data_IF_808957848639
#
_entry.id   IF_808957848639
#
_cell.length_a   1.000
_cell.length_b   1.000
_cell.length_c   1.000
_cell.angle_alpha   90.00
_cell.angle_beta   90.00
_cell.angle_gamma   90.00
#
_symmetry.space_group_name_H-M   'P 1'
#
loop_
_entity.id
_entity.type
_entity.pdbx_description
1 polymer ?
#
# COMPACT_ATOMS: atom_id res chain seq x y z
N UNK A 1 12.73 -8.31 5.67
CA UNK A 1 11.48 -8.35 6.18
C UNK A 1 11.35 -9.74 6.52
N UNK A 2 11.51 -11.00 5.79
CA UNK A 2 11.32 -12.78 6.13
C UNK A 2 11.96 -12.77 7.61
N UNK A 3 11.86 -13.59 8.35
CA UNK A 3 12.52 -14.19 9.32
C UNK A 3 13.59 -15.02 8.60
N UNK A 4 12.84 -15.81 7.71
CA UNK A 4 14.16 -17.39 7.71
C UNK A 4 13.62 -17.00 5.71
N UNK A 5 14.37 -17.02 4.75
CA UNK A 5 14.08 -17.13 3.34
C UNK A 5 14.52 -19.07 3.16
N UNK A 6 13.37 -19.68 2.63
CA UNK A 6 13.60 -20.99 1.98
C UNK A 6 14.20 -21.22 0.74
N UNK A 7 14.69 -20.16 -0.28
CA UNK A 7 14.96 -20.54 -1.32
C UNK A 7 14.10 -20.39 -2.83
N UNK A 8 14.43 -21.13 -3.64
CA UNK A 8 13.28 -21.30 -5.15
C UNK A 8 12.06 -21.92 -5.03
N UNK A 9 11.24 -22.42 -4.94
CA UNK A 9 10.17 -23.61 -5.66
C UNK A 9 10.94 -24.94 -5.77
N UNK A 10 10.61 -25.73 -5.26
CA UNK A 10 11.50 -27.26 -5.96
C UNK A 10 10.23 -27.85 -6.50
N UNK A 11 9.14 -27.62 -6.61
CA UNK A 11 8.95 -28.09 -7.90
C UNK A 11 8.07 -27.08 -8.57
N UNK A 12 8.02 -26.78 -10.38
CA UNK A 12 7.69 -26.09 -11.67
C UNK A 12 6.45 -25.69 -11.08
N UNK A 13 6.17 -23.86 -11.33
CA UNK A 13 5.16 -23.33 -11.20
C UNK A 13 3.94 -24.50 -11.88
N UNK A 14 2.87 -24.06 -12.01
CA UNK A 14 2.03 -24.78 -12.68
C UNK A 14 2.56 -24.78 -14.49
N UNK A 15 1.90 -25.12 -15.35
CA UNK A 15 2.57 -25.19 -16.53
C UNK A 15 2.50 -23.45 -17.20
N UNK A 16 1.96 -22.53 -17.20
CA UNK A 16 0.94 -21.34 -17.27
C UNK A 16 1.28 -20.23 -16.42
N UNK A 17 2.17 -20.32 -15.32
CA UNK A 17 2.49 -19.81 -14.31
C UNK A 17 3.79 -18.91 -14.45
N UNK A 18 4.12 -18.05 -14.85
CA UNK A 18 5.52 -17.82 -15.57
C UNK A 18 6.17 -15.83 -13.95
N UNK A 19 5.22 -16.42 -12.85
CA UNK A 19 5.76 -15.58 -11.75
C UNK A 19 7.10 -16.07 -11.13
N UNK A 20 8.05 -14.84 -10.38
CA UNK A 20 9.59 -15.76 -9.74
C UNK A 20 8.52 -15.38 -8.71
N UNK A 21 8.94 -16.41 -7.48
CA UNK A 21 8.86 -16.31 -6.23
C UNK A 21 9.64 -16.42 -5.70
N UNK A 22 9.79 -15.25 -4.17
CA UNK A 22 10.51 -15.67 -2.60
C UNK A 22 9.47 -16.67 -1.46
N UNK A 23 10.03 -17.69 -1.27
CA UNK A 23 9.62 -18.26 -0.05
C UNK A 23 10.33 -18.03 0.96
N UNK A 24 9.39 -18.37 2.14
CA UNK A 24 9.65 -17.79 3.10
C UNK A 24 9.10 -17.59 4.78
N UNK A 25 9.08 -17.69 5.78
CA UNK A 25 8.51 -17.58 7.10
C UNK A 25 8.70 -16.12 7.58
N UNK A 26 7.37 -15.68 7.43
CA UNK A 26 7.05 -14.41 8.65
C UNK A 26 6.70 -14.46 9.77
N UNK A 27 7.12 -14.70 11.12
CA UNK A 27 6.53 -15.19 12.51
C UNK A 27 5.64 -16.75 12.18
N UNK A 28 4.51 -16.74 12.05
CA UNK A 28 3.61 -18.32 12.72
C UNK A 28 2.98 -19.04 11.19
N UNK A 29 3.91 -17.92 10.12
CA UNK A 29 3.21 -18.23 8.49
C UNK A 29 4.46 -18.68 7.48
N UNK A 30 4.40 -19.30 6.94
CA UNK A 30 4.91 -19.62 5.07
C UNK A 30 4.53 -18.62 4.37
N UNK A 31 5.18 -17.88 3.91
CA UNK A 31 4.93 -16.64 3.35
C UNK A 31 5.50 -16.91 1.68
N UNK A 32 4.75 -17.06 0.86
CA UNK A 32 5.27 -16.72 -1.18
C UNK A 32 4.96 -15.42 -1.67
N UNK A 33 5.94 -14.83 -1.59
CA UNK A 33 6.02 -13.43 -1.99
C UNK A 33 6.30 -13.39 -3.55
N UNK A 34 5.37 -12.75 -4.62
CA UNK A 34 5.51 -12.25 -6.24
C UNK A 34 5.71 -11.10 -6.23
N UNK A 35 5.99 -10.20 -6.70
CA UNK A 35 6.82 -9.39 -7.44
C UNK A 35 5.68 -8.78 -9.19
N UNK A 36 4.99 -7.77 -9.33
CA UNK A 36 5.16 -7.74 -10.51
C UNK A 36 5.96 -7.79 -11.41
N UNK A 37 5.78 -8.01 -12.68
CA UNK A 37 7.04 -7.89 -13.30
C UNK A 37 7.47 -6.54 -14.11
N UNK A 38 8.72 -6.58 -13.84
CA UNK A 38 9.26 -5.33 -14.41
C UNK A 38 8.31 -4.01 -15.44
N UNK A 39 8.35 -2.95 -15.32
CA UNK A 39 7.54 -2.14 -16.08
C UNK A 39 5.91 -2.71 -16.42
N UNK A 40 5.37 -3.70 -15.92
CA UNK A 40 4.19 -4.42 -15.84
C UNK A 40 3.22 -3.80 -14.45
N UNK A 41 2.47 -2.52 -14.47
CA UNK A 41 2.17 -1.81 -13.11
C UNK A 41 0.63 -1.96 -13.62
N UNK A 42 -0.07 -1.79 -12.66
CA UNK A 42 -1.92 -1.75 -12.65
C UNK A 42 -2.53 -2.78 -12.06
N UNK A 43 -3.75 -2.89 -12.16
CA UNK A 43 -4.85 -3.70 -11.59
C UNK A 43 -4.51 -5.15 -12.49
N UNK A 44 -4.55 -5.16 -14.14
CA UNK A 44 -4.51 -5.97 -15.06
C UNK A 44 -3.44 -6.75 -14.52
N UNK A 45 -2.21 -6.44 -14.47
CA UNK A 45 -0.71 -7.50 -14.46
C UNK A 45 -0.69 -7.50 -12.35
N UNK A 46 -1.47 -7.34 -12.13
CA UNK A 46 -1.63 -7.67 -10.60
C UNK A 46 -2.55 -8.70 -9.87
N UNK A 47 -3.47 -8.96 -10.94
CA UNK A 47 -5.03 -9.85 -11.26
C UNK A 47 -4.19 -11.13 -12.00
N UNK A 48 -3.33 -11.00 -12.86
CA UNK A 48 -2.60 -12.26 -13.92
C UNK A 48 -1.44 -12.57 -12.36
N UNK A 49 -1.14 -12.15 -12.05
CA UNK A 49 0.33 -12.60 -10.78
C UNK A 49 -0.28 -13.39 -9.75
N UNK A 50 -1.03 -12.63 -9.05
CA UNK A 50 -2.23 -13.28 -7.94
C UNK A 50 -2.87 -14.78 -8.61
N UNK A 51 -3.81 -14.52 -9.57
CA UNK A 51 -4.53 -15.69 -10.34
C UNK A 51 -3.30 -17.14 -10.56
N UNK A 52 -2.42 -16.41 -10.96
CA UNK A 52 -1.12 -18.05 -11.77
C UNK A 52 -0.76 -18.31 -10.24
N UNK A 53 -0.24 -17.17 -9.59
CA UNK A 53 0.31 -17.77 -7.56
C UNK A 53 -0.83 -18.58 -7.32
N UNK A 54 -2.19 -18.74 -7.12
CA UNK A 54 -3.17 -19.54 -6.69
C UNK A 54 -2.91 -21.25 -7.35
N UNK A 55 -2.68 -20.77 -8.82
CA UNK A 55 -2.69 -22.85 -8.75
C UNK A 55 -1.94 -22.97 -9.13
N UNK A 56 -0.27 -22.83 -8.54
CA UNK A 56 0.74 -22.75 -7.98
C UNK A 56 1.20 -23.12 -6.36
N UNK A 57 0.67 -22.22 -5.81
CA UNK A 57 -0.16 -22.41 -4.56
C UNK A 57 -1.69 -22.55 -3.73
N UNK A 58 -1.97 -23.57 -4.27
CA UNK A 58 -3.42 -24.23 -3.28
C UNK A 58 -3.94 -23.53 -2.34
N UNK A 59 -2.97 -23.63 -1.05
CA UNK A 59 -3.30 -23.98 0.29
C UNK A 59 -3.54 -21.94 0.39
N UNK A 60 -2.78 -20.81 -0.30
CA UNK A 60 -2.91 -20.06 0.10
C UNK A 60 -4.60 -19.30 0.33
N UNK A 61 -4.64 -18.71 1.41
CA UNK A 61 -5.94 -18.38 1.75
C UNK A 61 -6.61 -16.98 1.94
N UNK A 62 -5.69 -16.27 2.37
CA UNK A 62 -5.44 -14.84 2.36
C UNK A 62 -4.04 -14.30 2.17
N UNK A 63 -3.86 -12.82 1.34
CA UNK A 63 -3.29 -12.02 1.14
C UNK A 63 -3.46 -10.75 1.40
N UNK A 64 -1.81 -10.53 0.87
CA UNK A 64 -1.42 -8.64 1.61
C UNK A 64 -0.85 -8.02 0.04
N UNK A 65 -1.71 -7.08 -0.32
CA UNK A 65 -1.00 -6.45 -1.17
C UNK A 65 -0.22 -5.45 -0.63
N UNK A 66 0.99 -5.49 -0.73
CA UNK A 66 2.16 -4.48 -0.32
C UNK A 66 3.02 -3.57 -1.31
N UNK A 67 3.10 -2.62 -1.40
CA UNK A 67 3.72 -1.38 -2.23
C UNK A 67 3.83 0.43 -1.50
N UNK A 68 4.16 0.58 -2.40
CA UNK A 68 3.88 2.43 -2.40
C UNK A 68 2.76 2.66 -2.88
N UNK A 69 2.17 3.70 -2.62
CA UNK A 69 1.21 4.96 -2.80
C UNK A 69 2.01 6.92 -2.75
N UNK A 70 0.25 7.00 -2.92
CA UNK A 70 0.51 8.55 -3.09
C UNK A 70 -0.60 8.99 -1.74
N UNK A 71 -0.06 9.53 -0.74
CA UNK A 71 -0.91 9.83 0.19
C UNK A 71 -1.63 11.55 -0.24
N UNK A 72 -2.91 11.52 0.37
CA UNK A 72 -3.80 12.23 0.17
C UNK A 72 -3.91 13.63 1.45
N UNK A 73 -3.38 14.57 1.30
CA UNK A 73 -3.08 15.02 2.85
C UNK A 73 -4.85 16.18 2.71
N UNK A 74 -5.16 16.31 3.95
CA UNK A 74 -6.45 17.39 4.16
C UNK A 74 -5.74 18.52 5.06
N UNK A 75 -6.81 19.43 3.95
CA UNK A 75 -6.61 20.72 4.58
C UNK A 75 -6.28 21.35 5.87
N UNK A 76 -7.18 20.05 6.91
CA UNK A 76 -7.25 20.84 7.78
C UNK A 76 -6.26 19.46 9.00
N UNK A 77 -5.11 19.01 8.37
CA UNK A 77 -4.46 17.79 8.92
C UNK A 77 -5.04 17.01 9.47
N UNK A 78 -5.93 16.71 9.33
CA UNK A 78 -6.61 15.03 10.24
C UNK A 78 -7.42 14.27 8.79
N UNK A 79 -6.74 13.46 8.70
CA UNK A 79 -5.17 12.76 9.05
C UNK A 79 -4.06 13.66 8.40
N UNK A 80 -3.14 13.81 9.32
CA UNK A 80 -1.48 14.31 8.83
C UNK A 80 -0.79 13.81 8.44
N UNK A 81 -1.22 12.92 7.01
CA UNK A 81 -0.54 12.09 6.15
C UNK A 81 0.58 12.56 5.64
N UNK A 82 2.11 11.76 5.72
CA UNK A 82 3.32 12.45 6.02
C UNK A 82 4.05 11.51 4.76
N UNK A 83 5.08 11.72 3.96
CA UNK A 83 5.93 10.90 3.19
C UNK A 83 6.56 9.98 4.51
N UNK A 84 6.96 8.56 3.62
CA UNK A 84 7.39 7.41 4.44
C UNK A 84 6.11 6.71 5.66
N UNK A 85 5.37 7.48 5.96
CA UNK A 85 3.85 7.11 6.60
C UNK A 85 3.02 5.82 5.98
N UNK A 86 2.82 4.77 6.45
CA UNK A 86 1.91 3.59 6.13
C UNK A 86 0.58 4.06 6.20
N UNK A 87 -0.29 3.41 4.95
CA UNK A 87 -1.77 3.12 4.70
C UNK A 87 -1.66 2.00 4.48
N UNK A 88 -3.20 1.50 5.59
CA UNK A 88 -4.04 0.39 5.34
C UNK A 88 -5.11 0.59 4.83
N UNK A 89 -5.72 0.18 4.31
CA UNK A 89 -6.83 -0.10 3.82
C UNK A 89 -8.02 -0.26 4.60
N UNK A 90 -8.59 0.20 5.23
CA UNK A 90 -9.75 0.24 6.38
C UNK A 90 -10.85 1.25 5.71
N UNK A 91 -12.24 0.54 6.07
CA UNK A 91 -13.35 1.26 5.74
C UNK A 91 -14.52 0.63 6.29
N UNK A 92 -15.55 1.47 6.81
CA UNK A 92 -16.52 0.97 7.18
C UNK A 92 -17.56 0.70 5.81
N UNK A 93 -17.48 1.78 5.05
CA UNK A 93 -18.44 2.11 3.54
C UNK A 93 -17.89 1.40 2.43
N UNK A 94 -16.61 1.40 2.04
CA UNK A 94 -16.06 0.94 1.40
C UNK A 94 -15.24 -0.53 1.25
N UNK A 95 -15.22 -0.78 2.53
CA UNK A 95 -13.92 -2.55 2.65
C UNK A 95 -13.21 -1.95 2.45
N UNK A 96 -12.49 -0.68 2.96
CA UNK A 96 -11.03 -0.26 2.68
C UNK A 96 -10.32 0.69 0.88
N UNK A 97 -11.24 -0.19 0.11
CA UNK A 97 -10.49 0.21 -1.23
C UNK A 97 -11.75 0.64 -2.27
N UNK A 98 -11.66 1.67 -2.97
CA UNK A 98 -12.56 2.39 -4.32
C UNK A 98 -12.05 2.37 -5.34
N UNK A 99 -12.57 2.53 -6.30
CA UNK A 99 -11.89 2.65 -8.01
C UNK A 99 -12.39 3.74 -8.15
N UNK A 100 -12.04 4.96 -7.99
CA UNK A 100 -12.52 5.98 -8.44
C UNK A 100 -12.44 6.32 -10.07
N UNK A 101 -12.05 5.88 -10.92
CA UNK A 101 -12.20 6.05 -12.47
C UNK A 101 -12.92 5.08 -13.01
N UNK A 102 -13.50 3.76 -11.90
CA UNK A 102 -15.08 3.14 -12.60
C UNK A 102 -16.37 3.28 -12.22
N UNK A 103 -17.14 4.06 -13.54
CA UNK A 103 -17.84 4.34 -13.29
C UNK A 103 -18.81 4.96 -15.16
N UNK A 104 -20.09 5.58 -14.17
CA UNK A 104 -20.29 6.33 -15.37
C UNK A 104 -20.46 8.09 -15.83
N UNK A 105 -19.97 8.14 -17.12
CA UNK A 105 -19.68 9.93 -17.14
C UNK A 105 -21.49 10.24 -17.67
N UNK A 106 -22.38 10.84 -16.99
CA UNK A 106 -23.43 11.51 -16.90
C UNK A 106 -23.40 12.96 -17.94
N UNK A 107 -24.47 13.21 -18.70
CA UNK A 107 -24.40 14.35 -19.72
C UNK A 107 -24.12 15.45 -19.35
N UNK A 108 -24.68 15.60 -18.10
CA UNK A 108 -24.24 16.85 -17.10
C UNK A 108 -22.54 16.95 -16.51
N UNK A 109 -22.01 15.90 -17.42
CA UNK A 109 -20.22 16.01 -17.11
C UNK A 109 -20.36 15.20 -15.73
N UNK A 110 -20.71 14.80 -14.39
CA UNK A 110 -21.10 14.18 -13.47
C UNK A 110 -20.51 12.58 -13.70
N UNK A 111 -19.47 12.43 -12.34
CA UNK A 111 -19.26 10.87 -12.73
C UNK A 111 -19.52 10.30 -11.33
N UNK A 112 -20.80 9.04 -12.04
CA UNK A 112 -21.39 8.16 -10.98
C UNK A 112 -20.31 6.80 -10.62
N UNK A 113 -20.08 6.93 -9.78
CA UNK A 113 -18.78 5.99 -9.24
C UNK A 113 -20.03 4.24 -9.14
N UNK A 114 -19.44 3.48 -9.94
CA UNK A 114 -20.30 1.86 -9.84
C UNK A 114 -19.32 0.98 -8.96
N UNK A 115 -18.24 1.22 -8.09
CA UNK A 115 -16.91 0.30 -7.74
C UNK A 115 -17.60 -0.44 -6.27
N UNK A 116 -18.07 -1.85 -5.91
CA UNK A 116 -18.35 -2.26 -4.79
C UNK A 116 -17.23 -3.19 -4.96
N UNK A 117 -16.28 -3.18 -4.17
CA UNK A 117 -14.70 -4.33 -3.92
C UNK A 117 -15.50 -4.71 -2.87
N UNK A 118 -14.94 -5.83 -2.68
CA UNK A 118 -15.24 -7.06 -1.66
C UNK A 118 -14.05 -6.57 -0.19
N UNK A 119 -14.59 -6.69 0.85
CA UNK A 119 -13.75 -6.43 2.10
C UNK A 119 -13.03 -7.77 2.62
N UNK A 120 -11.37 -7.19 3.03
CA UNK A 120 -10.95 -8.06 3.91
C UNK A 120 -11.72 -9.45 4.25
N UNK A 121 -11.13 -10.70 4.62
CA UNK A 121 -11.65 -11.75 5.16
C UNK A 121 -11.24 -11.39 6.33
N UNK A 122 -12.53 -11.94 7.70
CA UNK A 122 -13.03 -11.54 8.78
C UNK A 122 -11.70 -11.78 9.58
N UNK A 123 -10.69 -12.89 8.85
CA UNK A 123 -9.58 -13.01 10.03
C UNK A 123 -8.66 -11.86 9.70
N UNK A 124 -8.86 -11.09 8.56
CA UNK A 124 -7.71 -9.84 8.88
C UNK A 124 -8.12 -8.97 9.03
N UNK A 125 -9.64 -8.96 9.15
CA UNK A 125 -10.27 -7.65 9.62
C UNK A 125 -10.23 -7.70 11.51
N UNK A 126 -10.47 -9.00 11.69
CA UNK A 126 -10.40 -8.87 13.08
C UNK A 126 -8.61 -8.44 13.67
N UNK A 127 -7.91 -8.92 13.27
CA UNK A 127 -6.24 -8.78 13.29
C UNK A 127 -6.15 -7.21 12.66
N UNK A 128 -6.64 -6.29 12.03
CA UNK A 128 -6.73 -4.85 11.74
C UNK A 128 -7.20 -4.36 13.43
N UNK A 129 -8.10 -4.59 13.76
CA UNK A 129 -9.14 -3.92 14.67
C UNK A 129 -7.98 -4.26 15.84
N UNK A 130 -7.35 -5.41 16.23
CA UNK A 130 -6.37 -5.64 17.24
C UNK A 130 -5.57 -4.81 16.87
N UNK A 131 -4.51 -4.73 15.61
CA UNK A 131 -3.43 -3.54 15.66
C UNK A 131 -3.63 -2.33 15.60
N UNK A 132 -4.38 -2.07 14.96
CA UNK A 132 -5.30 -0.32 15.60
C UNK A 132 -5.16 -0.16 16.69
N UNK A 133 -5.93 -1.03 17.86
CA UNK A 133 -6.07 -0.79 19.31
C UNK A 133 -4.74 -0.86 19.71
N UNK A 134 -3.65 -1.64 19.43
CA UNK A 134 -2.56 -1.57 19.99
C UNK A 134 -1.87 -0.36 19.73
N UNK A 135 -1.92 0.52 18.28
CA UNK A 135 -1.46 1.80 17.97
C UNK A 135 -1.80 2.53 18.87
N UNK A 136 -3.22 2.22 19.47
CA UNK A 136 -3.59 3.34 20.66
C UNK A 136 -2.79 3.34 21.71
N UNK A 137 -2.32 2.42 22.43
CA UNK A 137 -1.71 2.18 23.41
C UNK A 137 -0.01 2.20 23.32
N UNK A 138 0.73 2.05 22.11
CA UNK A 138 2.20 1.72 21.74
C UNK A 138 2.54 2.18 20.59
N UNK A 139 3.38 2.41 20.55
CA UNK A 139 4.42 2.51 19.44
C UNK A 139 3.80 1.57 18.24
N UNK A 140 4.21 1.66 17.51
CA UNK A 140 4.16 0.73 15.93
C UNK A 140 5.63 -0.11 15.83
N UNK A 141 5.85 -1.00 15.26
CA UNK A 141 7.54 -1.39 15.14
C UNK A 141 7.77 -1.39 13.71
N UNK A 142 7.37 -0.72 12.81
CA UNK A 142 7.84 -0.45 11.35
C UNK A 142 9.51 0.09 11.26
N UNK A 143 9.83 1.19 12.48
CA UNK A 143 11.48 1.35 12.35
C UNK A 143 12.06 0.58 13.21
N UNK A 144 11.65 -0.55 14.00
CA UNK A 144 12.32 -1.46 14.60
C UNK A 144 12.66 -2.44 13.13
N UNK A 145 12.05 -3.01 13.00
CA UNK A 145 11.92 -3.88 11.50
C UNK A 145 12.88 -3.04 10.56
N UNK A 146 12.52 -1.63 10.28
CA UNK A 146 13.72 -1.17 9.24
C UNK A 146 15.17 -0.88 9.66
N UNK A 147 15.27 -1.40 10.95
CA UNK A 147 16.49 -1.15 11.55
C UNK A 147 17.32 -2.45 11.31
N UNK A 148 16.28 -3.37 11.84
CA UNK A 148 16.90 -4.74 11.38
C UNK A 148 17.02 -5.40 10.24
N UNK A 149 16.34 -4.66 9.42
CA UNK A 149 16.73 -5.14 7.97
C UNK A 149 18.09 -4.29 7.50
N UNK A 150 18.10 -3.19 8.03
CA UNK A 150 19.34 -2.30 7.46
C UNK A 150 20.52 -3.06 7.73
N UNK A 151 20.74 -3.35 9.10
CA UNK A 151 21.66 -4.24 9.72
C UNK A 151 21.94 -5.30 9.10
N UNK A 152 21.24 -6.26 8.92
CA UNK A 152 21.19 -7.61 7.94
C UNK A 152 21.37 -7.13 6.67
N UNK A 153 21.06 -6.23 5.99
CA UNK A 153 21.50 -6.25 4.60
C UNK A 153 21.85 -4.30 4.61
N UNK A 154 23.30 -4.42 4.86
CA UNK A 154 23.81 -2.49 4.90
C UNK A 154 23.67 -2.03 3.51
N UNK A 155 23.58 -3.03 2.49
CA UNK A 155 24.06 -2.28 1.05
C UNK A 155 22.42 -1.46 0.73
N UNK A 156 21.38 -1.70 1.64
CA UNK A 156 20.02 -0.92 1.72
C UNK A 156 20.43 0.75 2.12
N UNK A 157 21.01 0.42 2.94
CA UNK A 157 21.29 2.29 3.09
C UNK A 157 21.71 2.94 2.03
N UNK A 158 22.66 2.12 1.22
CA UNK A 158 23.17 3.31 0.45
C UNK A 158 22.32 2.96 -0.75
N UNK A 159 21.20 2.10 -0.87
CA UNK A 159 20.49 2.11 -1.71
C UNK A 159 18.75 3.02 -1.75
N UNK A 160 18.96 3.83 -0.32
CA UNK A 160 18.04 4.58 -0.06
C UNK A 160 16.96 4.35 1.00
N UNK A 161 17.21 3.36 1.61
CA UNK A 161 16.05 2.41 2.34
C UNK A 161 15.95 3.14 3.95
N UNK A 162 16.74 4.18 4.06
CA UNK A 162 16.83 4.69 5.24
C UNK A 162 15.76 5.85 5.33
N UNK A 163 15.61 6.38 6.44
CA UNK A 163 14.61 8.01 6.81
C UNK A 163 15.15 8.85 5.79
N UNK A 164 14.89 9.38 4.74
CA UNK A 164 15.64 10.57 4.10
C UNK A 164 15.84 11.94 4.82
N UNK A 165 14.78 12.02 6.47
CA UNK A 165 15.28 12.97 7.41
C UNK A 165 13.68 14.29 6.99
N UNK A 166 13.50 15.19 8.00
CA UNK A 166 12.33 15.71 7.92
C UNK A 166 12.08 16.43 7.24
N UNK A 167 13.12 16.95 6.65
CA UNK A 167 13.23 18.21 5.87
C UNK A 167 12.87 18.26 4.47
N UNK A 168 13.66 16.26 3.81
CA UNK A 168 12.82 15.67 2.55
C UNK A 168 11.10 16.10 2.37
N UNK A 169 10.65 16.16 3.60
CA UNK A 169 8.81 15.91 3.69
C UNK A 169 8.21 17.42 3.43
N UNK A 170 7.85 17.38 1.75
CA UNK A 170 7.60 18.53 1.35
C UNK A 170 6.22 19.18 1.13
N UNK A 171 5.52 19.24 1.29
CA UNK A 171 4.34 19.51 0.86
C UNK A 171 3.79 20.36 0.29
N UNK A 172 3.38 21.46 -0.45
CA UNK A 172 2.73 22.10 -1.19
C UNK A 172 1.99 22.78 -1.44
N UNK A 173 1.22 24.03 -1.49
CA UNK A 173 0.01 24.42 -1.79
C UNK A 173 -0.47 23.74 -2.85
N UNK A 174 -1.60 23.29 -3.14
CA UNK A 174 -2.19 22.46 -3.81
C UNK A 174 -2.64 23.55 -5.41
N UNK A 175 -2.40 24.50 -5.48
CA UNK A 175 -2.08 25.75 -6.73
C UNK A 175 -0.82 25.90 -7.36
N UNK A 176 -0.32 25.82 -6.60
CA UNK A 176 1.08 25.63 -7.05
C UNK A 176 1.82 24.73 -7.66
N UNK A 177 2.13 25.26 -8.91
CA UNK A 177 2.79 24.06 -9.64
C UNK A 177 5.08 23.78 -9.76
N UNK A 178 4.95 22.49 -9.75
CA UNK A 178 6.47 22.37 -9.85
C UNK A 178 6.91 23.11 -10.72
N UNK A 179 7.92 24.03 -10.51
CA UNK A 179 8.67 25.03 -11.62
C UNK A 179 9.69 23.93 -12.86
N UNK A 180 10.79 23.18 -12.51
CA UNK A 180 11.36 22.75 -13.08
C UNK A 180 12.43 21.70 -12.07
N UNK A 181 13.03 20.54 -12.91
CA UNK A 181 13.92 19.98 -12.70
C UNK A 181 12.83 18.60 -12.03
N UNK A 182 14.00 17.62 -11.70
CA UNK A 182 13.90 16.12 -10.95
C UNK A 182 13.52 16.35 -9.49
N UNK A 183 13.98 16.98 -8.64
CA UNK A 183 13.17 17.62 -7.50
C UNK A 183 13.27 19.12 -6.71
N UNK A 184 12.39 19.52 -5.94
CA UNK A 184 11.96 20.37 -5.34
C UNK A 184 12.97 21.55 -4.92
N UNK A 185 13.80 21.28 -5.37
CA UNK A 185 15.33 22.36 -4.83
C UNK A 185 15.28 23.96 -5.51
N UNK A 186 14.55 23.93 -6.54
CA UNK A 186 14.16 25.24 -7.53
C UNK A 186 12.56 25.83 -6.50
N UNK A 187 11.46 24.80 -5.96
CA UNK A 187 10.10 25.20 -5.74
C UNK A 187 10.58 26.38 -4.52
N UNK A 188 10.10 27.82 -4.46
CA UNK A 188 9.18 28.48 -4.04
C UNK A 188 8.89 27.82 -2.59
N UNK A 189 10.05 28.11 -1.73
CA UNK A 189 9.81 27.43 -0.30
C UNK A 189 8.54 27.92 0.29
N UNK A 190 8.32 29.23 0.39
CA UNK A 190 7.02 30.10 1.13
C UNK A 190 5.64 29.50 0.70
N UNK A 191 4.98 29.06 -0.87
CA UNK A 191 4.48 28.04 -0.96
C UNK A 191 4.14 26.43 -0.02
N UNK A 192 4.99 26.24 0.30
CA UNK A 192 5.12 24.91 1.46
C UNK A 192 4.25 25.50 2.66
N UNK A 193 3.04 24.14 2.81
CA UNK A 193 1.92 24.15 3.69
C UNK A 193 2.41 24.04 5.08
N UNK A 194 2.27 25.16 5.78
CA UNK A 194 2.41 25.16 7.17
C UNK A 194 2.13 23.79 8.21
N UNK A 195 2.62 22.41 8.87
CA UNK A 195 2.29 21.65 9.33
C UNK A 195 3.32 21.33 10.83
N UNK A 196 2.53 21.24 12.02
CA UNK A 196 2.81 21.19 13.11
C UNK A 196 4.27 20.27 13.10
N UNK A 197 5.57 20.24 13.52
CA UNK A 197 6.26 19.50 13.68
C UNK A 197 6.23 18.47 14.59
N UNK A 198 6.21 16.99 13.33
CA UNK A 198 6.38 15.39 14.72
C UNK A 198 7.24 15.49 15.73
N UNK A 199 6.89 14.64 16.70
CA UNK A 199 8.21 14.79 17.30
C UNK A 199 9.52 13.76 17.37
N UNK A 200 9.11 12.60 16.31
CA UNK A 200 10.14 12.09 15.96
C UNK A 200 9.75 11.82 14.25
N UNK A 201 10.73 10.97 13.80
CA UNK A 201 10.99 10.63 12.50
C UNK A 201 10.41 9.19 12.33
N UNK A 202 9.86 8.49 13.34
CA UNK A 202 8.35 7.40 13.34
C UNK A 202 7.74 7.58 12.35
N UNK A 203 7.52 6.30 10.67
CA UNK A 203 6.39 6.69 10.11
C UNK A 203 5.13 6.50 10.98
N UNK A 204 3.99 7.19 10.70
CA UNK A 204 2.87 6.64 11.36
C UNK A 204 2.07 5.89 9.96
N UNK A 205 1.32 4.85 11.07
CA UNK A 205 -0.32 4.15 10.50
C UNK A 205 -1.31 4.42 10.33
N UNK A 206 -1.54 5.24 9.10
CA UNK A 206 -2.75 5.40 9.34
C UNK A 206 -3.93 3.92 8.44
N UNK A 207 -5.05 4.35 9.26
CA UNK A 207 -5.94 3.69 8.46
C UNK A 207 -7.63 4.09 8.07
N UNK A 208 -7.78 3.57 6.83
CA UNK A 208 -8.82 4.37 6.00
C UNK A 208 -8.55 4.21 4.27
N UNK A 209 -9.53 4.71 3.60
CA UNK A 209 -9.48 4.60 2.44
C UNK A 209 -8.94 4.81 1.44
N UNK A 210 -8.47 3.81 0.74
CA UNK A 210 -7.06 3.64 -0.68
C UNK A 210 -8.27 3.74 -2.08
N UNK A 211 -7.77 4.80 -2.64
CA UNK A 211 -8.52 5.07 -3.86
C UNK A 211 -7.30 4.09 -4.80
N UNK A 212 -8.01 3.16 -5.87
CA UNK A 212 -7.34 2.42 -6.66
C UNK A 212 -7.56 2.83 -8.12
N UNK A 213 -6.93 3.66 -9.13
CA UNK A 213 -6.98 3.59 -10.25
C UNK A 213 -5.99 2.94 -11.90
N UNK A 214 -6.35 3.59 -12.66
CA UNK A 214 -5.49 3.17 -13.79
C UNK A 214 -4.18 4.49 -14.61
N UNK A 215 -4.58 5.50 -13.55
CA UNK A 215 -3.57 6.65 -13.70
C UNK A 215 -2.58 7.09 -12.90
N UNK A 216 -1.68 7.37 -13.11
CA UNK A 216 -0.77 8.29 -11.84
C UNK A 216 -1.17 9.64 -11.65
N UNK A 217 -1.50 10.09 -11.21
CA UNK A 217 -2.09 11.43 -10.92
C UNK A 217 -0.73 12.43 -10.01
N UNK A 218 -1.14 13.27 -10.88
CA UNK A 218 0.47 14.35 -10.72
C UNK A 218 -0.19 15.88 -10.50
N UNK A 219 -1.02 15.87 -9.92
CA UNK A 219 -2.36 17.09 -10.11
C UNK A 219 -3.10 17.20 -8.90
N UNK A 220 -2.92 18.45 -7.92
CA UNK A 220 -2.83 18.21 -6.54
C UNK A 220 -5.27 18.52 -6.62
N UNK A 221 -5.27 19.38 -7.41
CA UNK A 221 -6.45 19.65 -7.41
C UNK A 221 -7.44 18.39 -7.88
N UNK A 222 -7.14 17.61 -8.87
CA UNK A 222 -7.33 16.37 -9.27
C UNK A 222 -7.64 15.46 -8.00
N UNK A 223 -6.18 15.13 -6.81
CA UNK A 223 -6.36 14.40 -6.09
C UNK A 223 -7.32 15.06 -4.83
N UNK A 224 -7.18 16.48 -4.81
CA UNK A 224 -8.10 17.13 -4.13
C UNK A 224 -10.15 16.66 -4.01
N UNK A 225 -10.08 16.27 -5.38
CA UNK A 225 -11.54 15.89 -5.81
C UNK A 225 -11.69 14.42 -5.37
N UNK A 226 -10.63 13.96 -5.90
CA UNK A 226 -10.81 12.30 -5.22
C UNK A 226 -11.09 12.32 -3.45
N UNK A 227 -10.06 12.71 -2.75
CA UNK A 227 -10.18 12.79 -1.74
C UNK A 227 -11.91 12.93 -1.55
N UNK A 228 -12.41 14.54 -1.66
CA UNK A 228 -13.57 14.93 -1.30
C UNK A 228 -14.40 14.40 -1.49
N UNK A 229 -14.40 13.47 -3.08
CA UNK A 229 -15.50 12.73 -3.11
C UNK A 229 -15.35 11.25 -2.81
N UNK A 230 -14.27 10.67 -2.43
CA UNK A 230 -14.68 9.19 -1.63
C UNK A 230 -13.90 8.95 -0.17
N UNK A 231 -13.53 9.85 -0.06
CA UNK A 231 -13.01 10.01 1.56
C UNK A 231 -11.53 9.41 1.58
N UNK A 232 -10.86 9.52 0.11
CA UNK A 232 -9.29 8.40 0.01
C UNK A 232 -8.52 9.60 0.64
N UNK A 233 -7.36 8.89 1.67
CA UNK A 233 -6.40 9.14 2.12
C UNK A 233 -5.48 8.61 1.34
N UNK A 234 -5.06 7.69 0.14
CA UNK A 234 -4.33 7.07 -0.41
C UNK A 234 -4.58 6.95 -1.98
N UNK A 235 -3.55 7.06 -2.40
CA UNK A 235 -4.30 6.24 -4.03
C UNK A 235 -2.87 5.47 -4.30
N UNK A 236 -3.23 4.30 -5.09
CA UNK A 236 -2.48 3.27 -6.02
C UNK A 236 -3.18 3.01 -7.36
N UNK A 237 -2.78 2.01 -7.90
CA UNK A 237 -2.74 1.99 -9.16
C UNK A 237 -3.32 -0.11 -9.36
N UNK A 238 -3.33 -0.85 -8.41
CA UNK A 238 -3.14 -2.51 -8.46
C UNK A 238 -4.19 -2.94 -7.58
N UNK A 239 -4.90 -2.42 -6.57
CA UNK A 239 -5.88 -2.91 -5.55
C UNK A 239 -7.21 -3.27 -6.32
N UNK A 240 -7.52 -2.71 -7.49
CA UNK A 240 -8.61 -2.95 -7.55
C UNK A 240 -8.99 -4.06 -9.05
N UNK A 241 -7.73 -4.35 -9.36
CA UNK A 241 -7.99 -5.85 -9.76
C UNK A 241 -7.31 -6.94 -9.47
N UNK A 242 -7.31 -6.67 -7.50
CA UNK A 242 -7.44 -8.04 -6.85
C UNK A 242 -8.79 -8.13 -5.80
N UNK A 243 -9.25 -7.03 -5.10
CA UNK A 243 -10.12 -7.29 -3.89
C UNK A 243 -11.30 -7.64 -4.28
N UNK A 244 -12.06 -8.30 -5.30
CA UNK A 244 -13.16 -9.26 -5.61
C UNK A 244 -12.55 -10.57 -5.87
N UNK A 245 -11.03 -11.09 -5.97
CA UNK A 245 -10.69 -12.41 -6.38
C UNK A 245 -9.54 -12.35 -5.39
N UNK A 246 -9.01 -11.72 -4.71
CA UNK A 246 -8.28 -11.97 -3.86
C UNK A 246 -8.53 -11.72 -2.52
N UNK A 247 -8.44 -12.88 -1.47
CA UNK A 247 -9.05 -12.39 -0.16
C UNK A 247 -7.84 -11.68 0.46
N UNK A 248 -7.68 -10.14 0.79
CA UNK A 248 -6.68 -9.30 1.00
C UNK A 248 -6.93 -8.06 1.42
N UNK A 249 -5.73 -7.72 2.32
CA UNK A 249 -5.72 -6.38 2.54
C UNK A 249 -4.46 -5.34 1.90
N UNK A 250 -4.45 -4.15 1.25
CA UNK A 250 -3.92 -3.34 0.77
C UNK A 250 -2.82 -2.38 1.87
N UNK A 251 -1.72 -2.54 1.80
CA UNK A 251 -0.99 -1.24 2.68
C UNK A 251 -0.01 -0.93 1.57
N UNK A 252 0.34 0.00 1.70
CA UNK A 252 0.87 1.46 1.04
C UNK A 252 1.45 2.18 2.04
N UNK A 253 2.49 2.37 1.60
CA UNK A 253 3.90 3.08 2.42
C UNK A 253 3.96 4.64 1.31
N UNK A 254 3.52 5.47 1.95
CA UNK A 254 3.53 6.87 1.42
C UNK A 254 5.01 7.55 0.43
N UNK A 255 4.96 7.59 -0.71
CA UNK A 255 6.06 7.91 -1.26
C UNK A 255 6.24 9.20 -2.16
N UNK A 256 4.52 9.97 -2.26
CA UNK A 256 5.14 11.34 -2.84
C UNK A 256 3.05 12.03 -2.43
N UNK A 257 2.63 12.99 -2.95
CA UNK A 257 1.57 13.66 -2.29
C UNK A 257 0.66 13.65 -4.04
N UNK A 258 0.85 12.80 -5.25
CA UNK A 258 -0.11 12.73 -6.42
C UNK A 258 0.20 14.01 -6.43
N UNK A 259 0.80 14.95 -6.59
CA UNK A 259 0.64 16.52 -7.29
C UNK A 259 1.90 16.77 -8.52
N UNK A 260 2.04 18.19 -8.19
CA UNK A 260 2.88 17.95 -9.77
C UNK A 260 4.67 18.30 -9.16
N UNK A 261 4.85 17.71 -7.73
CA UNK A 261 6.02 18.01 -6.84
C UNK A 261 6.52 16.68 -7.25
N UNK A 262 5.64 15.09 -7.55
CA UNK A 262 6.18 14.03 -7.38
C UNK A 262 7.38 13.67 -7.65
N UNK A 263 8.02 12.80 -7.25
CA UNK A 263 9.40 12.41 -7.43
C UNK A 263 9.77 10.86 -6.79
N UNK A 264 10.91 10.48 -7.54
CA UNK A 264 10.93 8.64 -6.48
C UNK A 264 12.13 9.06 -5.40
N UNK A 265 12.14 9.84 -4.63
CA UNK A 265 13.18 10.13 -3.72
C UNK A 265 12.53 9.52 -2.26
N UNK A 266 11.79 9.40 -2.34
CA UNK A 266 10.59 8.34 -1.35
C UNK A 266 10.36 6.95 -1.38
N UNK A 267 10.37 6.36 -2.59
CA UNK A 267 10.21 4.93 -3.00
C UNK A 267 10.85 4.09 -1.80
N UNK A 268 12.18 4.50 -1.85
CA UNK A 268 12.62 2.99 -1.31
C UNK A 268 12.56 2.54 0.27
N UNK A 269 12.59 4.17 1.04
CA UNK A 269 12.10 4.04 2.49
C UNK A 269 10.42 3.81 2.16
N UNK A 270 9.23 4.48 1.45
CA UNK A 270 8.00 3.96 1.68
C UNK A 270 7.91 2.65 1.35
N UNK A 271 8.69 2.27 0.47
CA UNK A 271 8.54 0.05 0.05
C UNK A 271 8.99 -0.28 1.46
N UNK A 272 9.97 0.14 2.42
CA UNK A 272 10.25 -0.80 3.42
C UNK A 272 9.48 -0.34 4.31
N UNK A 273 8.95 1.08 4.23
CA UNK A 273 8.08 0.77 5.90
C UNK A 273 6.58 0.25 5.51
N UNK A 274 6.03 0.21 4.02
CA UNK A 274 4.86 -0.80 3.88
C UNK A 274 5.43 -2.16 4.37
N UNK A 275 6.52 -2.84 3.62
CA UNK A 275 6.45 -3.87 4.38
C UNK A 275 7.68 -4.46 5.46
N UNK A 276 7.66 -3.48 6.35
CA UNK A 276 7.74 -3.66 7.50
C UNK A 276 6.18 -3.74 8.30
N UNK A 277 5.23 -2.61 8.07
CA UNK A 277 4.23 -2.82 8.45
C UNK A 277 3.52 -4.17 8.34
N UNK A 278 3.48 -4.65 6.62
CA UNK A 278 2.96 -6.15 6.59
C UNK A 278 3.56 -6.93 7.23
N UNK A 279 4.87 -7.21 7.97
CA UNK A 279 5.50 -7.82 8.89
C UNK A 279 4.69 -7.85 10.33
N UNK A 280 4.21 -6.17 10.87
CA UNK A 280 3.70 -6.21 12.16
C UNK A 280 2.76 -6.69 11.84
N UNK A 281 1.71 -6.55 11.29
CA UNK A 281 0.26 -6.71 10.85
C UNK A 281 0.41 -8.42 10.89
N UNK A 282 1.47 -9.09 10.21
CA UNK A 282 1.10 -10.55 10.04
C UNK A 282 1.13 -11.12 12.02
N UNK A 283 1.81 -10.68 12.69
CA UNK A 283 2.07 -10.91 14.06
C UNK A 283 0.73 -11.05 14.71
N UNK A 284 -0.57 -10.32 14.12
CA UNK A 284 -1.86 -9.74 15.02
C UNK A 284 -2.45 -10.65 14.48
N UNK A 285 -2.17 -11.49 12.89
CA UNK A 285 -3.18 -12.37 12.58
C UNK A 285 -3.36 -14.07 13.18
N UNK A 286 -4.27 -14.80 13.34
CA UNK A 286 -3.94 -16.09 13.90
C UNK A 286 -4.12 -16.47 13.08
N UNK A 287 -3.73 -17.93 12.81
CA UNK A 287 -3.27 -19.28 12.21
C UNK A 287 -4.74 -19.83 11.81
N UNK A 288 -5.17 -19.91 13.42
CA UNK A 288 -6.48 -20.71 13.38
C UNK A 288 -7.65 -20.09 12.77
N UNK A 289 -7.20 -18.76 12.83
CA UNK A 289 -8.20 -18.09 12.12
C UNK A 289 -8.48 -17.96 10.52
N UNK A 290 -7.08 -17.82 10.13
CA UNK A 290 -6.92 -18.07 8.76
C UNK A 290 -7.08 -19.75 8.28
N UNK A 291 -6.86 -20.76 9.09
CA UNK A 291 -7.05 -22.03 8.33
C UNK A 291 -8.91 -22.37 8.12
N UNK A 292 -9.78 -21.09 8.94
CA UNK A 292 -11.25 -21.54 9.11
C UNK A 292 -11.71 -20.64 7.45
N UNK A 293 -10.93 -19.77 6.99
CA UNK A 293 -11.08 -18.96 5.80
C UNK A 293 -11.10 -20.09 4.74
N UNK A 294 -11.95 -19.87 3.68
CA UNK A 294 -11.79 -20.68 2.28
C UNK A 294 -10.79 -20.63 1.67
N UNK A 295 -10.07 -21.83 0.89
CA UNK A 295 -8.60 -21.81 0.03
C UNK A 295 -9.28 -20.87 -1.29
N UNK A 296 -8.23 -19.66 -1.46
CA UNK A 296 -8.58 -19.25 -2.43
C UNK A 296 -8.96 -20.25 -3.85
N UNK A 297 -8.70 -20.59 -4.43
CA UNK A 297 -8.90 -22.19 -5.15
C UNK A 297 -10.18 -22.23 -5.14
N UNK A 298 -11.24 -22.37 -4.00
CA UNK A 298 -12.47 -22.82 -4.14
C UNK A 298 -13.55 -21.23 -4.37
N UNK A 299 -12.51 -20.36 -4.39
CA UNK A 299 -13.30 -18.97 -4.74
C UNK A 299 -13.65 -18.74 -6.22
N UNK A 300 -12.07 -18.79 -6.74
CA UNK A 300 -11.79 -18.97 -8.21
C UNK A 300 -12.67 -19.67 -9.11
N UNK A 301 -12.87 -21.11 -8.13
CA UNK A 301 -13.68 -22.10 -9.35
C UNK A 301 -15.46 -21.62 -9.21
N UNK A 302 -15.80 -20.80 -8.07
CA UNK A 302 -17.15 -19.93 -8.11
C UNK A 302 -17.82 -18.79 -9.37
N UNK A 303 -16.53 -18.28 -9.76
CA UNK A 303 -16.67 -17.02 -10.71
C UNK A 303 -16.50 -17.56 -12.11
#
# INVERSE_FOLDING_TARGET
>A
MMDEEHGEPQTPPAAADNNSYILGSMGKFKVVVACLPMHQLGAFSAAAVAKEMFFSFPRIRVGMLVGIGAGIPNDDNDPDIRLGDVVISSSPESGGVVVYDFGKKLADGSFQSLSVLSRPPRSLGSALGKLKAEHEMHENKVVHYIEEMLEKYPIMRKKKYSHPGLSADRLFQANYLHVSGKTCAKCDTSTQVEREERLDENPVIHYGTIASGSAVIKDALTRDEIRDKHGAICLEMEAAGLMNNFPCIVIRGISDYADSHKNDHWQPFAAATAAACAKEFLEHVQPKAVDGEPVVKDILNQG
#
